data_IF_271463033037
#
_entry.id   IF_271463033037
#
_cell.length_a   1.000
_cell.length_b   1.000
_cell.length_c   1.000
_cell.angle_alpha   90.00
_cell.angle_beta   90.00
_cell.angle_gamma   90.00
#
_symmetry.space_group_name_H-M   'P 1'
#
loop_
_entity.id
_entity.type
_entity.pdbx_description
1 polymer ?
#
# COMPACT_ATOMS: atom_id res chain seq x y z
N UNK A 1 -13.53 -15.35 24.48
CA UNK A 1 -12.12 -16.08 23.65
C UNK A 1 -12.68 -16.70 22.37
N UNK A 2 -11.83 -17.23 21.74
CA UNK A 2 -11.56 -16.76 20.08
C UNK A 2 -11.84 -18.67 19.91
N UNK A 3 -12.27 -18.49 18.85
CA UNK A 3 -12.69 -20.00 18.28
C UNK A 3 -11.36 -20.12 17.12
N UNK A 4 -10.65 -21.23 17.21
CA UNK A 4 -10.05 -21.88 15.91
C UNK A 4 -10.48 -21.30 14.85
N UNK A 5 -9.98 -20.78 14.06
CA UNK A 5 -10.22 -20.43 12.39
C UNK A 5 -9.99 -22.03 12.03
N UNK A 6 -11.09 -22.25 10.44
CA UNK A 6 -11.46 -23.43 10.08
C UNK A 6 -10.48 -23.23 9.06
N UNK A 7 -10.62 -24.17 8.10
CA UNK A 7 -9.36 -24.06 7.00
C UNK A 7 -10.08 -23.02 5.66
N UNK A 8 -11.21 -22.94 5.58
CA UNK A 8 -11.72 -21.81 4.97
C UNK A 8 -11.26 -20.18 5.78
N UNK A 9 -11.28 -20.38 6.70
CA UNK A 9 -10.79 -18.57 7.20
C UNK A 9 -9.10 -18.49 7.34
N UNK A 10 -8.72 -19.87 7.78
CA UNK A 10 -7.50 -19.71 7.09
C UNK A 10 -7.02 -19.27 5.67
N UNK A 11 -7.19 -19.12 4.87
CA UNK A 11 -7.55 -19.30 3.40
C UNK A 11 -7.45 -17.91 3.40
N UNK A 12 -9.38 -16.97 3.61
CA UNK A 12 -9.69 -16.13 3.58
C UNK A 12 -8.87 -15.08 4.59
N UNK A 13 -8.09 -15.07 5.47
CA UNK A 13 -7.08 -14.47 6.06
C UNK A 13 -6.17 -14.29 5.29
N UNK A 14 -5.44 -15.12 5.13
CA UNK A 14 -3.86 -15.45 4.22
C UNK A 14 -3.71 -14.67 3.36
N UNK A 15 -4.63 -14.75 1.83
CA UNK A 15 -5.15 -13.97 0.80
C UNK A 15 -4.54 -12.59 0.77
N UNK A 16 -5.76 -11.57 1.54
CA UNK A 16 -5.74 -10.31 1.48
C UNK A 16 -4.43 -9.96 1.79
N UNK A 17 -3.81 -10.54 2.76
CA UNK A 17 -2.42 -10.20 3.68
C UNK A 17 -1.35 -9.94 2.45
N UNK A 18 -1.64 -10.81 1.36
CA UNK A 18 -0.44 -11.20 0.54
C UNK A 18 -0.08 -12.48 0.19
N UNK A 19 -0.05 -13.32 1.57
CA UNK A 19 0.86 -14.17 1.69
C UNK A 19 0.95 -15.59 1.10
N UNK A 20 1.78 -15.64 0.19
CA UNK A 20 2.08 -16.69 -0.59
C UNK A 20 2.47 -18.11 0.19
N UNK A 21 1.43 -18.56 0.09
CA UNK A 21 1.23 -19.87 0.97
C UNK A 21 0.97 -21.73 -0.11
N UNK A 22 1.20 -22.69 0.16
CA UNK A 22 1.01 -23.99 -0.51
C UNK A 22 0.38 -24.43 1.12
N UNK A 23 -0.32 -25.69 0.67
CA UNK A 23 -1.25 -26.26 1.67
C UNK A 23 -0.73 -27.69 1.53
N UNK A 24 -0.32 -28.23 3.16
CA UNK A 24 0.19 -29.69 3.19
C UNK A 24 -0.82 -30.68 3.24
N UNK A 25 -0.21 -31.66 1.98
CA UNK A 25 -1.65 -32.89 1.81
C UNK A 25 -2.53 -33.19 3.74
N UNK A 26 -4.06 -33.21 3.59
CA UNK A 26 -4.54 -33.51 4.73
C UNK A 26 -4.61 -32.22 6.12
N UNK A 27 -3.79 -31.45 5.95
CA UNK A 27 -3.43 -30.60 7.10
C UNK A 27 -4.97 -30.02 7.62
N UNK A 28 -5.91 -30.30 6.91
CA UNK A 28 -7.23 -29.82 7.31
C UNK A 28 -7.72 -30.40 8.23
N UNK A 29 -7.22 -32.16 8.54
CA UNK A 29 -7.61 -32.40 9.68
C UNK A 29 -6.12 -33.14 10.16
N UNK A 30 -5.19 -32.19 9.74
CA UNK A 30 -4.07 -33.09 11.00
C UNK A 30 -3.80 -32.28 11.99
N UNK A 31 -3.87 -32.91 13.09
CA UNK A 31 -3.70 -32.28 14.67
C UNK A 31 -3.49 -33.42 15.66
N UNK A 32 -3.93 -33.42 17.01
CA UNK A 32 -3.41 -33.94 17.93
C UNK A 32 -4.49 -33.94 18.72
N UNK A 33 -5.80 -33.61 18.60
CA UNK A 33 -6.84 -33.15 19.40
C UNK A 33 -7.68 -34.87 19.53
N UNK A 34 -7.67 -36.01 18.53
CA UNK A 34 -8.33 -37.17 19.19
C UNK A 34 -7.27 -37.98 19.87
N UNK A 35 -5.62 -37.57 19.70
CA UNK A 35 -5.05 -38.56 20.55
C UNK A 35 -4.67 -37.98 22.34
N UNK A 36 -4.89 -36.42 22.38
CA UNK A 36 -4.89 -36.59 23.53
C UNK A 36 -6.32 -36.00 24.31
N UNK A 37 -7.73 -36.45 23.57
CA UNK A 37 -8.90 -36.11 23.80
C UNK A 37 -9.40 -34.96 24.13
N UNK A 38 -8.72 -33.92 23.70
CA UNK A 38 -8.76 -32.39 24.21
C UNK A 38 -9.05 -31.67 22.87
N UNK A 39 -9.64 -30.97 22.63
CA UNK A 39 -10.12 -29.91 21.79
C UNK A 39 -9.43 -28.82 21.37
N UNK A 40 -8.53 -28.45 20.47
CA UNK A 40 -8.23 -27.22 20.20
C UNK A 40 -8.67 -26.03 20.05
N UNK A 41 -8.01 -24.88 21.16
CA UNK A 41 -8.74 -23.81 20.99
C UNK A 41 -10.09 -23.96 22.89
N UNK A 42 -9.95 -23.26 23.30
CA UNK A 42 -10.01 -21.01 22.67
C UNK A 42 -8.10 -20.85 22.38
N UNK A 43 -8.58 -20.29 21.49
CA UNK A 43 -7.51 -19.71 21.28
C UNK A 43 -7.14 -18.24 21.33
N UNK A 44 -5.58 -17.51 21.64
CA UNK A 44 -5.06 -16.14 22.17
C UNK A 44 -4.33 -15.39 21.57
N UNK A 45 -3.69 -16.33 20.92
CA UNK A 45 -2.19 -15.91 20.44
C UNK A 45 -1.43 -16.63 19.23
N UNK A 46 -0.34 -16.55 18.26
CA UNK A 46 0.51 -16.59 17.33
C UNK A 46 1.64 -17.04 18.45
N UNK A 47 2.54 -18.15 18.58
CA UNK A 47 3.14 -18.63 19.13
C UNK A 47 4.62 -18.64 17.64
N UNK A 48 5.49 -17.84 17.84
CA UNK A 48 6.56 -17.74 16.88
C UNK A 48 7.76 -18.85 17.27
N UNK A 49 7.89 -19.39 16.21
CA UNK A 49 9.75 -20.69 16.50
C UNK A 49 10.59 -20.54 15.65
N UNK A 50 11.96 -20.96 15.34
CA UNK A 50 12.52 -21.33 14.58
C UNK A 50 13.19 -22.52 14.60
N UNK A 51 12.63 -23.29 13.57
CA UNK A 51 13.36 -25.16 13.46
C UNK A 51 14.63 -25.42 14.25
N UNK A 52 15.40 -24.72 14.33
CA UNK A 52 16.79 -25.25 14.62
C UNK A 52 17.64 -25.64 13.53
N UNK A 53 16.93 -25.99 12.27
CA UNK A 53 17.42 -26.97 11.37
C UNK A 53 17.23 -26.44 10.39
N UNK A 54 16.87 -27.32 9.31
CA UNK A 54 17.26 -26.53 7.28
C UNK A 54 15.98 -27.84 6.88
N UNK A 55 15.31 -27.43 6.06
CA UNK A 55 14.27 -28.67 5.11
C UNK A 55 13.24 -29.06 6.45
N UNK A 56 13.10 -28.59 7.21
CA UNK A 56 12.24 -29.63 8.10
C UNK A 56 10.91 -29.64 8.41
N UNK A 57 10.22 -29.15 7.23
CA UNK A 57 8.94 -29.42 7.01
C UNK A 57 8.32 -30.71 7.19
N UNK A 58 9.22 -32.00 7.14
CA UNK A 58 8.47 -33.71 7.18
C UNK A 58 8.54 -33.51 8.73
N UNK A 59 10.26 -32.80 9.43
CA UNK A 59 10.05 -33.21 11.11
C UNK A 59 8.92 -32.25 11.54
N UNK A 60 8.39 -30.90 10.68
CA UNK A 60 6.72 -30.48 11.57
C UNK A 60 6.05 -31.25 11.11
N UNK A 61 5.60 -31.72 9.94
CA UNK A 61 4.64 -32.17 9.23
C UNK A 61 4.11 -33.63 10.18
N UNK A 62 4.76 -34.54 9.68
CA UNK A 62 4.91 -36.25 9.64
C UNK A 62 6.18 -36.95 10.35
N UNK A 63 7.16 -36.34 10.88
CA UNK A 63 7.84 -36.76 11.36
C UNK A 63 8.02 -36.62 12.67
N UNK A 64 7.86 -35.59 13.23
CA UNK A 64 8.14 -35.38 14.57
C UNK A 64 9.56 -35.08 15.24
N UNK A 65 9.68 -35.03 16.52
CA UNK A 65 11.03 -34.77 17.35
C UNK A 65 10.94 -36.40 17.96
N UNK A 66 12.35 -37.28 18.42
CA UNK A 66 12.81 -38.87 18.83
C UNK A 66 11.04 -38.23 19.92
N UNK A 67 10.96 -37.39 20.96
CA UNK A 67 9.85 -37.38 21.86
C UNK A 67 8.94 -36.41 21.69
N UNK A 68 8.94 -36.28 20.67
CA UNK A 68 8.25 -34.91 20.31
C UNK A 68 6.85 -35.62 18.81
N UNK A 69 5.80 -36.29 19.28
CA UNK A 69 5.44 -36.33 18.12
C UNK A 69 4.73 -35.20 17.48
N UNK A 70 4.16 -35.55 15.85
CA UNK A 70 4.05 -34.47 14.98
C UNK A 70 2.43 -34.16 15.05
N UNK A 71 1.69 -33.32 14.65
CA UNK A 71 2.17 -32.29 13.76
C UNK A 71 3.36 -30.97 14.93
N UNK A 72 4.57 -30.54 14.83
CA UNK A 72 4.95 -29.25 15.53
C UNK A 72 4.88 -28.05 15.23
N UNK A 73 3.46 -27.61 14.32
CA UNK A 73 2.90 -26.14 14.19
C UNK A 73 1.75 -26.82 13.52
N UNK A 74 1.47 -25.24 13.53
CA UNK A 74 0.03 -25.14 12.76
C UNK A 74 0.40 -24.99 10.57
N UNK A 75 1.62 -24.06 10.86
CA UNK A 75 2.68 -23.64 9.72
C UNK A 75 3.99 -23.41 9.75
N UNK A 76 4.46 -23.60 8.94
CA UNK A 76 5.90 -23.81 8.27
C UNK A 76 6.48 -22.93 6.81
N UNK A 77 7.40 -22.48 7.52
CA UNK A 77 7.85 -20.90 7.08
C UNK A 77 9.46 -21.47 6.36
N UNK A 78 9.72 -21.84 4.84
CA UNK A 78 11.06 -21.90 4.73
C UNK A 78 11.80 -20.74 4.41
N UNK A 79 13.26 -20.86 3.79
CA UNK A 79 13.83 -19.50 3.21
C UNK A 79 13.79 -18.91 2.31
N UNK A 80 12.17 -19.13 1.37
CA UNK A 80 11.93 -19.48 -0.34
C UNK A 80 10.51 -18.18 0.29
N UNK A 81 10.37 -18.06 1.29
CA UNK A 81 8.88 -17.45 1.76
C UNK A 81 7.84 -17.61 1.54
N UNK A 82 7.95 -19.18 1.22
CA UNK A 82 6.83 -19.87 0.66
C UNK A 82 5.71 -20.81 1.88
N UNK A 83 5.04 -19.89 2.66
CA UNK A 83 4.45 -20.81 3.67
C UNK A 83 3.70 -22.15 3.08
N UNK A 84 3.77 -23.32 4.38
CA UNK A 84 3.06 -24.32 3.92
C UNK A 84 2.32 -24.53 5.42
N UNK A 85 0.82 -24.51 5.35
CA UNK A 85 -0.38 -25.15 5.55
C UNK A 85 -0.31 -26.32 6.43
N UNK A 86 0.07 -26.55 7.55
CA UNK A 86 0.50 -27.98 8.25
C UNK A 86 -0.35 -28.66 9.06
N UNK A 87 -0.74 -28.25 9.71
CA UNK A 87 -2.13 -28.28 10.59
C UNK A 87 -3.21 -27.49 11.03
N UNK A 88 -4.47 -27.73 11.40
CA UNK A 88 -5.73 -27.30 11.50
C UNK A 88 -6.10 -27.71 12.78
N UNK A 89 -6.12 -28.49 13.46
CA UNK A 89 -5.91 -28.78 14.93
C UNK A 89 -4.77 -28.92 16.00
N UNK A 90 -4.87 -29.22 17.33
CA UNK A 90 -3.78 -28.79 18.05
C UNK A 90 -2.21 -29.28 17.48
N UNK A 91 -1.25 -28.78 18.04
CA UNK A 91 0.15 -28.96 17.31
C UNK A 91 1.13 -29.19 18.46
N UNK A 92 2.18 -29.69 18.65
CA UNK A 92 2.79 -29.88 19.76
C UNK A 92 3.86 -29.01 19.55
N UNK A 93 3.89 -27.61 19.87
CA UNK A 93 5.03 -26.70 19.82
C UNK A 93 4.90 -26.03 20.59
N UNK A 94 4.08 -25.24 21.52
CA UNK A 94 4.44 -24.30 22.76
C UNK A 94 5.04 -25.31 24.20
N UNK A 95 4.46 -26.69 24.39
CA UNK A 95 4.69 -26.89 25.68
C UNK A 95 4.20 -26.12 27.12
N UNK A 96 4.76 -26.60 27.94
CA UNK A 96 4.59 -25.82 28.96
C UNK A 96 4.16 -24.45 28.86
N UNK A 97 3.26 -23.49 28.82
CA UNK A 97 3.40 -21.68 28.72
C UNK A 97 3.12 -21.27 30.20
N UNK A 98 4.11 -20.55 30.32
CA UNK A 98 4.19 -19.53 31.69
C UNK A 98 2.80 -19.08 32.58
N UNK A 99 2.15 -19.35 33.33
CA UNK A 99 0.56 -18.97 33.33
C UNK A 99 0.56 -17.38 33.39
N UNK A 100 1.18 -16.44 33.78
CA UNK A 100 1.71 -14.93 33.87
C UNK A 100 1.45 -14.42 32.28
N UNK A 101 2.04 -15.30 31.95
CA UNK A 101 2.08 -14.84 30.79
C UNK A 101 1.39 -15.04 29.50
N UNK A 102 0.56 -15.90 29.66
CA UNK A 102 -0.56 -17.04 29.05
C UNK A 102 -1.67 -15.97 29.44
N UNK A 103 -2.17 -15.47 31.16
CA UNK A 103 -3.15 -14.51 31.41
C UNK A 103 -3.07 -12.78 31.11
N UNK A 104 -1.68 -12.45 30.13
CA UNK A 104 -1.39 -11.44 29.82
C UNK A 104 -1.64 -11.10 28.10
N UNK A 105 -1.41 -12.52 27.59
CA UNK A 105 -1.96 -12.62 25.98
C UNK A 105 -3.78 -12.68 26.30
N UNK A 106 -3.81 -13.10 26.93
CA UNK A 106 -5.88 -13.66 27.12
C UNK A 106 -6.36 -11.96 27.25
N UNK A 107 -5.24 -11.18 27.92
CA UNK A 107 -6.00 -9.85 28.36
C UNK A 107 -5.28 -8.96 27.41
N UNK A 108 -4.92 -9.21 25.92
CA UNK A 108 -3.78 -8.54 25.75
C UNK A 108 -3.12 -6.87 26.19
N UNK A 109 -2.35 -7.36 27.29
CA UNK A 109 -1.13 -6.50 27.67
C UNK A 109 0.35 -6.85 27.55
N UNK A 110 0.37 -6.04 27.59
CA UNK A 110 2.28 -6.47 28.14
C UNK A 110 2.92 -7.49 28.42
N UNK A 111 3.98 -8.33 27.96
CA UNK A 111 3.88 -9.76 28.01
C UNK A 111 4.97 -9.40 29.57
N UNK A 112 4.58 -10.09 30.96
CA UNK A 112 5.94 -10.34 32.25
C UNK A 112 6.80 -11.17 31.51
N UNK A 113 8.04 -10.98 32.15
CA UNK A 113 9.01 -12.09 32.20
C UNK A 113 8.27 -13.69 32.45
N UNK A 114 8.44 -14.56 32.14
CA UNK A 114 7.78 -15.83 32.39
C UNK A 114 8.20 -16.27 33.57
N UNK A 115 7.31 -17.08 33.89
CA UNK A 115 8.11 -17.52 35.36
C UNK A 115 6.77 -18.61 36.15
N UNK A 116 7.50 -20.10 35.95
CA UNK A 116 6.85 -21.20 36.76
C UNK A 116 6.20 -20.86 37.70
N UNK A 117 6.51 -20.04 38.37
CA UNK A 117 6.00 -19.95 39.86
C UNK A 117 4.62 -19.93 39.47
N UNK A 118 3.82 -18.78 38.38
CA UNK A 118 2.67 -18.20 38.06
C UNK A 118 1.78 -19.52 37.97
N UNK A 119 2.57 -20.78 37.70
CA UNK A 119 1.52 -22.05 36.85
C UNK A 119 2.01 -22.02 35.84
N UNK A 120 1.28 -23.32 35.02
CA UNK A 120 1.23 -23.27 33.95
C UNK A 120 0.31 -23.51 33.12
N UNK A 121 0.37 -23.32 31.90
CA UNK A 121 -1.04 -23.68 30.59
C UNK A 121 -0.43 -24.37 29.78
N UNK A 122 -1.25 -25.62 28.79
CA UNK A 122 -1.18 -26.24 28.27
C UNK A 122 -0.73 -25.63 26.67
N UNK A 123 -0.07 -24.67 26.49
CA UNK A 123 0.47 -23.82 25.10
C UNK A 123 -0.37 -24.53 23.92
N UNK A 124 -0.15 -25.43 23.80
CA UNK A 124 -0.49 -26.23 22.37
C UNK A 124 -1.54 -26.66 22.26
N UNK A 125 -2.62 -26.37 23.13
CA UNK A 125 -4.31 -26.10 22.96
C UNK A 125 -4.65 -24.54 22.57
N UNK A 126 -3.79 -23.91 23.24
CA UNK A 126 -4.44 -22.33 23.19
C UNK A 126 -3.68 -21.41 22.40
N UNK A 127 -2.85 -21.38 21.52
CA UNK A 127 -2.08 -20.87 21.04
C UNK A 127 -1.45 -21.43 19.11
N UNK A 128 -2.18 -20.52 18.62
CA UNK A 128 -1.33 -21.23 16.95
C UNK A 128 0.00 -20.84 17.07
N UNK A 129 0.68 -21.94 16.21
CA UNK A 129 2.38 -22.22 15.91
C UNK A 129 2.75 -22.09 14.48
N UNK A 130 3.81 -21.21 13.96
CA UNK A 130 4.82 -21.29 13.28
C UNK A 130 6.21 -21.63 13.31
N UNK A 131 6.88 -22.27 12.39
CA UNK A 131 7.77 -23.00 12.21
C UNK A 131 9.03 -22.28 11.76
N UNK A 132 9.66 -21.47 11.68
CA UNK A 132 9.82 -20.66 10.44
C UNK A 132 11.71 -21.13 10.49
N UNK A 133 11.97 -21.61 9.13
CA UNK A 133 13.34 -22.21 9.06
C UNK A 133 14.51 -21.19 9.15
N UNK A 134 15.22 -21.87 10.37
CA UNK A 134 16.63 -20.92 10.32
C UNK A 134 16.92 -21.80 11.61
N UNK A 135 18.59 -21.54 11.50
CA UNK A 135 19.68 -22.82 12.56
C UNK A 135 19.19 -22.22 13.60
N UNK A 136 18.86 -21.19 14.23
CA UNK A 136 18.90 -20.42 15.61
C UNK A 136 20.58 -20.20 16.11
N UNK A 137 21.46 -19.95 15.50
CA UNK A 137 22.63 -19.88 15.64
C UNK A 137 23.39 -18.50 16.02
N UNK A 138 22.70 -17.30 15.79
CA UNK A 138 22.90 -16.59 15.14
C UNK A 138 23.63 -15.93 13.75
N UNK A 139 23.70 -16.68 13.08
CA UNK A 139 24.32 -16.55 12.26
C UNK A 139 23.92 -16.51 11.01
N UNK A 140 22.78 -17.58 10.84
CA UNK A 140 21.90 -17.78 9.80
C UNK A 140 20.94 -16.91 9.36
N UNK A 141 20.64 -16.43 8.85
CA UNK A 141 20.39 -15.37 8.44
C UNK A 141 18.69 -15.50 7.86
N UNK A 142 17.84 -14.86 8.38
CA UNK A 142 15.96 -15.04 7.50
C UNK A 142 15.86 -14.06 6.91
N UNK A 143 15.78 -14.41 5.06
CA UNK A 143 15.85 -14.13 4.06
C UNK A 143 14.63 -12.77 4.04
N UNK A 144 14.57 -12.05 3.42
CA UNK A 144 13.87 -10.73 3.38
C UNK A 144 12.33 -11.11 2.95
N UNK A 145 11.95 -12.54 2.30
CA UNK A 145 11.00 -12.84 1.73
C UNK A 145 10.36 -13.41 3.05
N UNK A 146 11.58 -14.41 3.36
CA UNK A 146 10.94 -15.21 4.69
C UNK A 146 10.59 -13.98 6.00
N UNK A 147 10.89 -12.92 6.07
CA UNK A 147 10.54 -12.50 7.10
C UNK A 147 9.17 -11.65 7.25
N UNK A 148 9.08 -11.02 5.58
CA UNK A 148 7.61 -10.16 5.37
C UNK A 148 6.74 -11.38 5.39
N UNK A 149 6.27 -12.47 4.87
CA UNK A 149 5.80 -13.42 5.05
C UNK A 149 5.22 -13.77 6.52
N UNK A 150 6.43 -13.63 7.20
CA UNK A 150 6.13 -13.93 9.04
C UNK A 150 5.25 -12.74 9.49
N UNK A 151 5.92 -11.74 9.16
CA UNK A 151 4.91 -10.47 9.68
C UNK A 151 3.57 -10.59 9.23
N UNK A 152 3.35 -10.70 7.59
CA UNK A 152 1.85 -11.06 7.10
C UNK A 152 1.07 -11.99 7.61
N UNK A 153 1.64 -13.23 7.78
CA UNK A 153 0.98 -14.34 8.43
C UNK A 153 0.50 -14.14 10.21
N UNK A 154 1.25 -13.01 10.65
CA UNK A 154 0.58 -12.77 11.89
C UNK A 154 -0.41 -11.93 12.14
N UNK A 155 0.15 -10.82 11.54
CA UNK A 155 -1.20 -9.53 11.06
C UNK A 155 -2.58 -10.28 10.64
N UNK A 156 -2.64 -11.11 9.87
CA UNK A 156 -3.49 -11.87 9.03
C UNK A 156 -4.47 -13.02 10.53
N UNK A 157 -3.88 -13.29 10.65
CA UNK A 157 -4.45 -14.00 12.49
C UNK A 157 -5.16 -12.89 13.28
N UNK A 158 -4.18 -11.97 13.18
CA UNK A 158 -4.52 -11.09 14.63
C UNK A 158 -5.95 -10.56 14.10
N UNK A 159 -5.67 -10.21 12.17
CA UNK A 159 -6.69 -9.38 12.37
C UNK A 159 -8.32 -9.79 12.44
N UNK A 160 -8.20 -11.22 12.01
CA UNK A 160 -8.99 -12.23 11.84
C UNK A 160 -9.83 -12.40 13.37
N UNK A 161 -8.99 -12.26 14.18
CA UNK A 161 -9.48 -12.26 15.52
C UNK A 161 -9.86 -11.36 16.25
N UNK A 162 -9.77 -9.59 15.82
CA UNK A 162 -9.37 -8.50 16.13
C UNK A 162 -8.35 -8.35 17.34
N UNK A 163 -7.21 -9.11 17.18
CA UNK A 163 -6.18 -8.60 17.98
C UNK A 163 -5.63 -7.38 17.91
N UNK A 164 -4.51 -7.54 18.48
CA UNK A 164 -3.64 -6.61 18.22
C UNK A 164 -1.81 -7.10 18.37
N UNK A 165 -0.91 -6.64 18.12
CA UNK A 165 0.12 -7.23 17.94
C UNK A 165 0.81 -7.77 19.14
N UNK A 166 0.17 -7.51 20.64
CA UNK A 166 0.23 -8.12 21.85
C UNK A 166 0.64 -9.69 22.16
N UNK A 167 -0.50 -9.99 21.09
CA UNK A 167 -0.87 -11.41 20.38
C UNK A 167 0.54 -12.33 19.89
N UNK A 168 1.10 -11.86 19.75
CA UNK A 168 2.63 -12.07 19.11
C UNK A 168 3.56 -12.39 19.61
N UNK A 169 3.45 -13.88 20.29
CA UNK A 169 4.70 -13.84 21.37
C UNK A 169 5.41 -15.24 20.55
N UNK A 170 7.00 -15.01 21.11
CA UNK A 170 8.02 -15.95 20.77
C UNK A 170 7.79 -17.07 21.50
N UNK A 171 8.35 -17.81 21.58
CA UNK A 171 8.28 -19.18 22.74
C UNK A 171 9.52 -19.16 23.73
N UNK A 172 10.44 -18.18 23.31
CA UNK A 172 11.46 -17.55 24.07
C UNK A 172 10.98 -16.63 25.40
N UNK A 173 9.51 -16.22 24.81
CA UNK A 173 8.60 -15.38 25.88
C UNK A 173 7.96 -16.03 26.75
N UNK A 174 7.05 -17.57 26.24
CA UNK A 174 6.10 -18.22 26.91
C UNK A 174 7.12 -19.69 27.86
N UNK A 175 7.83 -19.87 27.25
CA UNK A 175 8.40 -21.23 28.04
C UNK A 175 8.98 -20.87 29.35
N UNK A 176 8.47 -22.42 30.15
CA UNK A 176 9.15 -22.25 31.17
C UNK A 176 9.93 -23.05 31.22
N UNK A 177 10.33 -23.50 30.40
CA UNK A 177 11.62 -24.89 30.31
C UNK A 177 13.01 -24.24 29.37
N UNK A 178 13.08 -23.01 29.15
CA UNK A 178 13.83 -21.94 29.31
C UNK A 178 14.43 -22.40 27.42
N UNK A 179 13.38 -21.82 26.40
CA UNK A 179 13.09 -21.67 25.11
C UNK A 179 14.28 -20.19 25.03
N UNK A 180 14.95 -20.68 23.33
CA UNK A 180 15.63 -19.25 23.12
C UNK A 180 15.40 -18.71 21.91
N UNK A 181 13.96 -19.08 21.00
CA UNK A 181 13.59 -19.01 19.88
C UNK A 181 12.12 -18.22 19.89
N UNK A 182 12.17 -17.50 18.81
CA UNK A 182 13.11 -16.78 17.63
C UNK A 182 14.36 -16.45 17.94
N UNK A 183 15.48 -16.56 17.00
CA UNK A 183 16.52 -15.55 17.31
C UNK A 183 17.29 -15.60 15.47
N UNK A 184 18.28 -14.83 15.40
CA UNK A 184 18.67 -14.55 14.74
C UNK A 184 18.82 -13.19 13.93
N UNK A 185 19.82 -13.35 12.53
CA UNK A 185 19.59 -11.87 11.98
C UNK A 185 18.70 -12.00 10.55
N UNK A 186 18.41 -10.88 10.68
CA UNK A 186 17.32 -10.37 9.20
C UNK A 186 17.63 -10.34 8.09
N UNK A 187 18.04 -10.38 7.06
CA UNK A 187 18.46 -9.70 5.78
C UNK A 187 18.44 -8.11 5.61
N UNK A 188 16.67 -7.72 5.46
CA UNK A 188 15.69 -6.71 5.28
C UNK A 188 14.18 -6.71 5.83
N UNK A 189 13.96 -5.87 5.72
CA UNK A 189 11.81 -5.71 5.95
C UNK A 189 11.53 -4.31 5.42
N UNK A 190 11.03 -4.47 4.40
CA UNK A 190 10.06 -2.66 3.73
C UNK A 190 11.68 -2.20 3.54
N UNK A 191 11.90 -0.42 3.64
CA UNK A 191 13.50 0.28 3.44
C UNK A 191 14.34 0.01 4.19
N UNK A 192 14.35 -0.87 5.11
CA UNK A 192 15.14 -1.36 6.21
C UNK A 192 16.40 -2.07 5.76
N UNK A 193 17.78 -2.51 6.14
CA UNK A 193 18.39 -2.85 5.84
C UNK A 193 18.61 -4.29 7.21
N UNK A 194 20.01 -5.08 6.83
CA UNK A 194 19.92 -5.63 7.73
C UNK A 194 19.79 -5.30 9.42
N UNK A 195 18.86 -6.71 9.85
CA UNK A 195 19.09 -5.98 11.47
C UNK A 195 19.43 -7.29 12.78
N UNK A 196 18.89 -7.64 13.66
CA UNK A 196 19.12 -8.26 14.56
C UNK A 196 17.29 -8.27 14.78
N UNK A 197 17.25 -10.21 14.73
CA UNK A 197 16.00 -10.36 15.19
C UNK A 197 14.88 -9.90 16.82
N UNK A 198 14.14 -9.40 17.16
CA UNK A 198 13.91 -8.81 18.22
C UNK A 198 12.41 -8.96 18.59
N UNK A 199 11.62 -10.10 19.97
CA UNK A 199 9.72 -9.93 19.73
C UNK A 199 9.56 -8.39 19.49
N UNK A 200 10.02 -7.34 19.98
CA UNK A 200 9.78 -6.21 19.94
C UNK A 200 10.01 -5.47 18.46
N UNK A 201 10.83 -5.71 18.11
CA UNK A 201 10.97 -5.10 16.60
C UNK A 201 9.93 -5.95 16.08
N UNK A 202 9.25 -7.21 16.01
CA UNK A 202 8.63 -7.97 15.36
C UNK A 202 7.27 -7.66 15.50
N UNK A 203 6.47 -7.76 16.84
CA UNK A 203 5.54 -6.80 17.47
C UNK A 203 5.26 -5.30 16.90
N UNK A 204 6.49 -4.52 16.35
CA UNK A 204 6.21 -3.24 16.06
C UNK A 204 5.64 -3.47 14.35
N UNK A 205 6.66 -4.47 13.53
CA UNK A 205 6.34 -4.54 12.42
C UNK A 205 4.99 -5.07 11.95
N UNK A 206 4.48 -6.17 12.95
CA UNK A 206 3.39 -6.97 12.57
C UNK A 206 2.05 -5.42 13.14
N UNK A 207 2.80 -4.34 14.24
CA UNK A 207 1.25 -3.50 14.46
C UNK A 207 1.12 -2.44 13.45
N UNK A 208 2.61 -1.77 12.64
CA UNK A 208 2.39 -1.18 11.67
C UNK A 208 1.63 -1.15 10.38
N UNK A 209 1.67 -3.22 9.97
CA UNK A 209 0.91 -3.69 9.49
C UNK A 209 -0.50 -3.74 9.43
N UNK A 210 -0.73 -4.15 11.03
CA UNK A 210 -2.66 -3.83 11.18
C UNK A 210 -3.00 -2.63 11.11
N UNK A 211 -2.11 -1.14 11.10
CA UNK A 211 -2.54 -0.15 11.03
C UNK A 211 -3.07 0.05 9.46
N UNK A 212 -2.35 -0.57 8.38
CA UNK A 212 -2.72 -0.46 7.15
C UNK A 212 -4.09 -1.40 6.46
N UNK A 213 -4.36 -1.04 5.28
CA UNK A 213 -4.89 -2.16 4.97
C UNK A 213 -4.16 -3.52 4.63
N UNK A 214 -4.99 -4.39 4.51
CA UNK A 214 -4.27 -5.70 4.29
C UNK A 214 -3.39 -5.65 3.06
N UNK A 215 -3.60 -5.02 1.82
CA UNK A 215 -3.19 -5.11 0.82
C UNK A 215 -1.81 -4.14 0.53
N UNK A 216 -1.41 -3.56 1.86
CA UNK A 216 0.12 -2.29 2.00
C UNK A 216 0.87 -3.54 2.03
N UNK A 217 1.82 -2.74 1.81
CA UNK A 217 2.97 -3.00 1.36
C UNK A 217 4.48 -2.00 1.77
N UNK A 218 4.91 -2.58 2.86
CA UNK A 218 6.29 -1.66 3.35
C UNK A 218 7.09 -1.57 2.55
N UNK A 219 7.42 -1.62 1.43
CA UNK A 219 7.83 -1.18 0.47
C UNK A 219 7.66 -0.57 -0.45
N UNK A 220 6.19 0.10 -0.56
CA UNK A 220 5.59 0.72 -1.74
C UNK A 220 6.07 2.19 -1.26
N UNK A 221 6.75 2.81 -1.89
CA UNK A 221 7.41 4.15 -1.85
C UNK A 221 5.82 4.72 -2.01
N UNK A 222 4.90 5.66 -1.15
CA UNK A 222 3.51 5.91 -1.39
C UNK A 222 4.59 7.01 -2.64
N UNK A 223 3.92 7.19 -4.00
CA UNK A 223 4.11 7.49 -5.50
C UNK A 223 3.86 9.20 -5.09
N UNK A 224 4.34 10.01 -4.63
CA UNK A 224 4.60 10.91 -4.43
C UNK A 224 3.40 11.96 -5.26
N UNK A 225 2.97 12.67 -5.16
CA UNK A 225 1.84 12.92 -5.94
C UNK A 225 2.00 13.82 -7.56
N UNK A 226 3.33 13.21 -8.25
CA UNK A 226 3.87 14.28 -9.14
C UNK A 226 2.76 14.64 -10.26
N UNK A 227 2.51 16.03 -9.91
CA UNK A 227 1.62 16.72 -11.19
C UNK A 227 2.08 15.86 -12.27
N UNK A 228 1.03 15.72 -13.25
CA UNK A 228 0.51 15.33 -14.64
C UNK A 228 1.09 16.67 -15.43
N UNK A 229 1.84 16.65 -16.85
CA UNK A 229 2.15 17.81 -17.37
C UNK A 229 1.63 17.71 -18.95
N UNK A 230 1.02 18.91 -19.44
CA UNK A 230 0.33 19.32 -20.00
C UNK A 230 1.61 20.85 -20.83
N UNK A 231 1.75 20.08 -21.85
CA UNK A 231 2.88 21.05 -23.38
C UNK A 231 1.69 20.95 -24.33
N UNK A 232 1.49 22.02 -24.55
CA UNK A 232 0.35 22.45 -25.99
C UNK A 232 0.39 23.87 -26.47
N UNK A 233 0.32 23.48 -27.65
CA UNK A 233 0.49 24.46 -28.65
C UNK A 233 -0.32 25.02 -30.12
N UNK A 234 0.28 25.94 -31.03
CA UNK A 234 -0.50 25.84 -31.98
C UNK A 234 0.82 25.57 -32.90
N UNK A 235 0.40 24.40 -34.18
CA UNK A 235 0.70 23.96 -34.86
C UNK A 235 1.01 25.22 -36.26
N UNK A 236 -0.02 26.22 -36.37
CA UNK A 236 -0.12 26.89 -37.41
C UNK A 236 -0.83 28.35 -36.46
N UNK A 237 -0.61 29.57 -37.14
CA UNK A 237 -1.46 30.62 -36.71
C UNK A 237 -2.83 30.74 -37.08
N UNK A 238 -3.64 31.12 -36.56
CA UNK A 238 -4.87 31.15 -36.80
C UNK A 238 -5.38 32.97 -36.94
N UNK A 239 -6.66 33.27 -37.63
CA UNK A 239 -7.21 34.28 -37.44
C UNK A 239 -7.87 34.72 -36.21
N UNK A 240 -8.15 35.50 -35.63
CA UNK A 240 -9.02 35.95 -34.72
C UNK A 240 -10.42 36.88 -35.51
N UNK A 241 -11.67 36.91 -35.41
CA UNK A 241 -12.36 37.42 -36.14
C UNK A 241 -12.86 38.62 -34.61
N UNK A 242 -13.33 39.70 -35.27
CA UNK A 242 -13.74 40.89 -33.96
C UNK A 242 -15.39 40.13 -33.02
N UNK A 243 -15.64 40.79 -31.94
CA UNK A 243 -16.86 40.72 -31.07
C UNK A 243 -17.21 39.80 -30.90
N UNK A 244 -16.84 38.37 -30.81
CA UNK A 244 -17.13 37.41 -30.54
C UNK A 244 -15.80 36.24 -29.78
N UNK A 245 -16.21 35.72 -28.42
CA UNK A 245 -15.25 34.57 -27.68
C UNK A 245 -15.51 33.47 -28.57
N UNK A 246 -13.70 33.32 -29.01
CA UNK A 246 -13.36 31.87 -29.61
C UNK A 246 -12.73 31.11 -28.30
N UNK A 247 -12.47 29.78 -28.73
CA UNK A 247 -11.25 29.03 -27.88
C UNK A 247 -10.06 29.05 -28.43
N UNK A 248 -8.75 28.65 -27.94
CA UNK A 248 -8.01 28.22 -28.59
C UNK A 248 -7.68 26.76 -28.97
N UNK A 249 -7.88 26.17 -30.16
CA UNK A 249 -7.62 25.04 -30.35
C UNK A 249 -6.34 24.40 -30.34
N UNK A 250 -5.63 23.50 -29.39
CA UNK A 250 -4.40 23.98 -29.35
C UNK A 250 -3.74 22.42 -30.42
N UNK A 251 -3.24 22.85 -31.34
CA UNK A 251 -3.20 21.79 -33.18
C UNK A 251 -2.03 21.39 -32.47
N UNK A 252 -0.90 21.56 -31.36
CA UNK A 252 -0.01 20.95 -31.20
C UNK A 252 0.05 20.25 -29.66
N UNK A 253 0.17 18.98 -29.79
CA UNK A 253 0.61 18.76 -28.41
C UNK A 253 2.56 18.35 -28.45
N UNK A 254 2.81 18.45 -27.40
CA UNK A 254 4.42 18.23 -27.15
C UNK A 254 4.36 17.15 -25.77
N UNK A 255 3.53 17.59 -25.33
CA UNK A 255 3.03 16.36 -23.82
C UNK A 255 2.26 16.57 -23.74
N UNK A 256 0.96 15.60 -23.35
CA UNK A 256 -0.27 15.73 -22.27
C UNK A 256 -0.24 14.34 -21.19
N UNK A 257 0.33 14.25 -20.36
CA UNK A 257 0.69 13.00 -19.37
C UNK A 257 -1.02 12.45 -18.89
N UNK A 258 -1.61 13.72 -18.50
CA UNK A 258 -2.94 12.81 -18.28
C UNK A 258 -3.80 12.97 -19.01
N UNK A 259 -3.56 12.82 -20.34
CA UNK A 259 -4.17 12.18 -21.87
C UNK A 259 -5.75 13.21 -21.93
N UNK A 260 -6.01 14.28 -21.08
CA UNK A 260 -7.01 15.01 -21.35
C UNK A 260 -7.33 15.79 -22.09
N UNK A 261 -6.00 16.44 -23.56
CA UNK A 261 -6.80 16.55 -24.43
C UNK A 261 -6.67 15.53 -25.68
N UNK A 262 -7.85 16.48 -26.21
CA UNK A 262 -8.26 15.93 -27.69
C UNK A 262 -7.21 15.97 -28.39
N UNK A 263 -7.46 15.32 -29.75
CA UNK A 263 -6.79 15.79 -30.88
C UNK A 263 -7.50 17.18 -31.38
N UNK A 264 -6.10 18.12 -31.61
CA UNK A 264 -6.72 19.26 -32.27
C UNK A 264 -7.80 20.03 -31.35
N UNK A 265 -7.50 19.91 -29.77
CA UNK A 265 -9.31 20.04 -29.18
C UNK A 265 -8.52 21.40 -28.15
N UNK A 266 -9.14 22.48 -27.37
CA UNK A 266 -9.77 23.24 -26.53
C UNK A 266 -9.64 23.24 -25.06
N UNK A 267 -9.72 22.01 -24.95
CA UNK A 267 -9.45 21.60 -23.44
C UNK A 267 -7.76 20.90 -23.28
N UNK A 268 -7.65 21.41 -22.30
CA UNK A 268 -5.98 21.36 -21.42
C UNK A 268 -5.92 20.72 -19.96
N UNK A 269 -7.34 20.55 -19.45
CA UNK A 269 -7.30 19.61 -18.23
C UNK A 269 -9.03 19.22 -18.01
N UNK A 270 -9.16 18.33 -17.74
CA UNK A 270 -10.42 17.48 -17.44
C UNK A 270 -10.60 16.85 -16.23
N UNK A 271 -11.68 16.54 -15.41
CA UNK A 271 -12.20 16.48 -14.36
C UNK A 271 -11.63 17.03 -13.63
N UNK A 272 -12.10 16.41 -11.89
CA UNK A 272 -11.64 17.47 -10.79
C UNK A 272 -9.95 17.37 -11.14
N UNK A 273 -9.59 18.49 -10.81
CA UNK A 273 -8.23 18.59 -10.58
C UNK A 273 -7.31 20.27 -10.36
N UNK A 274 -6.73 20.25 -9.41
CA UNK A 274 -6.22 21.62 -9.41
C UNK A 274 -4.81 21.94 -10.35
N UNK A 275 -4.28 22.79 -11.00
CA UNK A 275 -3.48 23.17 -11.63
C UNK A 275 -2.70 24.67 -11.92
N UNK A 276 -1.77 24.93 -11.87
CA UNK A 276 -1.17 26.03 -12.13
C UNK A 276 0.09 25.45 -13.40
N UNK A 277 0.03 26.72 -13.97
CA UNK A 277 0.98 26.88 -15.80
C UNK A 277 0.62 28.62 -16.16
N UNK A 278 0.75 28.63 -17.23
CA UNK A 278 0.76 29.54 -18.05
C UNK A 278 0.51 29.42 -19.37
N UNK A 279 0.04 30.14 -20.27
CA UNK A 279 -0.36 30.51 -21.89
C UNK A 279 0.44 31.27 -22.42
N UNK A 280 1.81 31.13 -22.62
CA UNK A 280 2.22 32.62 -23.66
C UNK A 280 1.71 32.74 -24.92
N UNK A 281 1.18 33.69 -25.74
CA UNK A 281 0.16 34.33 -27.01
C UNK A 281 1.26 35.64 -27.24
N UNK A 282 1.43 35.08 -29.10
CA UNK A 282 1.88 36.25 -29.86
C UNK A 282 0.64 36.50 -30.64
N UNK A 283 0.44 37.92 -31.08
CA UNK A 283 -0.84 38.22 -31.74
C UNK A 283 0.01 39.16 -32.63
N UNK A 284 -0.02 39.34 -34.18
CA UNK A 284 -0.50 40.98 -35.14
C UNK A 284 -1.44 41.08 -35.77
N UNK A 285 -0.95 42.19 -36.50
CA UNK A 285 -2.27 42.95 -36.53
C UNK A 285 -3.43 43.53 -35.96
N UNK A 286 -2.92 43.30 -34.28
CA UNK A 286 -3.37 43.83 -33.32
C UNK A 286 -3.16 45.40 -33.08
N UNK A 287 -3.68 46.35 -33.11
CA UNK A 287 -3.40 48.05 -33.35
C UNK A 287 -3.20 48.15 -32.00
N UNK A 288 -1.84 49.24 -32.05
CA UNK A 288 -1.27 49.71 -30.45
C UNK A 288 -2.67 50.57 -30.11
N UNK A 289 -2.90 49.78 -28.64
CA UNK A 289 -4.03 50.67 -27.66
C UNK A 289 -5.05 49.62 -27.76
N UNK A 290 -4.90 48.49 -28.56
CA UNK A 290 -6.59 47.71 -28.70
C UNK A 290 -6.52 46.82 -27.92
N UNK A 291 -7.06 46.16 -27.82
CA UNK A 291 -7.56 44.79 -26.70
C UNK A 291 -7.60 43.35 -27.38
N UNK A 292 -7.08 42.64 -26.55
CA UNK A 292 -7.34 41.32 -27.00
C UNK A 292 -7.45 40.65 -25.51
N UNK A 293 -8.75 40.18 -25.20
CA UNK A 293 -8.98 39.66 -23.69
C UNK A 293 -9.00 38.21 -23.57
N UNK A 294 -8.69 37.46 -22.29
CA UNK A 294 -8.03 36.50 -22.27
C UNK A 294 -9.00 35.82 -21.24
N UNK A 295 -9.42 34.64 -21.13
CA UNK A 295 -10.18 34.09 -19.74
C UNK A 295 -10.27 32.68 -19.82
N UNK A 296 -9.99 31.82 -19.15
CA UNK A 296 -10.37 30.18 -18.81
C UNK A 296 -12.14 30.44 -18.43
N UNK A 297 -12.79 29.23 -19.32
CA UNK A 297 -14.20 28.65 -19.37
C UNK A 297 -13.95 27.64 -18.67
N UNK A 298 -15.48 26.74 -17.95
CA UNK A 298 -15.29 25.66 -17.58
C UNK A 298 -16.36 24.89 -18.92
N UNK A 299 -16.35 23.70 -19.36
CA UNK A 299 -17.27 23.21 -20.25
C UNK A 299 -17.68 21.90 -19.14
N UNK A 300 -18.86 21.24 -19.70
CA UNK A 300 -19.04 19.71 -19.63
C UNK A 300 -19.74 19.29 -21.22
N UNK A 301 -18.67 18.73 -21.85
CA UNK A 301 -18.58 18.55 -23.16
C UNK A 301 -18.68 20.01 -24.06
N UNK A 302 -19.60 19.98 -24.63
CA UNK A 302 -19.92 21.75 -25.33
C UNK A 302 -20.77 22.55 -24.65
N UNK A 303 -21.36 22.43 -23.31
CA UNK A 303 -22.32 22.95 -22.92
C UNK A 303 -21.07 24.07 -21.69
N UNK A 304 -21.65 25.32 -22.01
CA UNK A 304 -20.34 26.35 -20.75
C UNK A 304 -21.24 26.34 -20.07
N UNK A 305 -20.88 26.68 -18.83
CA UNK A 305 -20.64 26.48 -17.52
C UNK A 305 -20.24 26.97 -16.40
N UNK A 306 -19.08 28.06 -16.65
CA UNK A 306 -18.34 28.84 -15.85
C UNK A 306 -17.66 29.82 -16.67
N UNK A 307 -16.67 31.37 -16.24
CA UNK A 307 -16.54 32.04 -16.56
C UNK A 307 -15.11 32.12 -15.37
N UNK A 308 -13.95 32.25 -15.54
CA UNK A 308 -13.04 32.78 -14.85
C UNK A 308 -12.32 33.95 -15.42
N UNK A 309 -11.91 34.84 -14.23
CA UNK A 309 -11.47 36.36 -14.61
C UNK A 309 -11.24 36.44 -15.58
N UNK A 310 -11.26 37.71 -16.06
CA UNK A 310 -10.16 38.01 -17.93
C UNK A 310 -8.94 38.49 -17.49
N UNK A 311 -8.08 38.40 -18.45
CA UNK A 311 -7.24 39.28 -18.76
C UNK A 311 -6.76 40.03 -19.46
N UNK A 312 -6.25 41.39 -20.06
CA UNK A 312 -6.26 41.62 -21.00
C UNK A 312 -4.79 42.03 -22.02
N UNK A 313 -4.72 41.63 -22.95
CA UNK A 313 -3.55 42.13 -23.54
C UNK A 313 -4.00 43.54 -24.79
N UNK A 314 -2.97 44.70 -24.32
CA UNK A 314 -2.89 45.63 -25.31
C UNK A 314 -1.82 45.48 -26.34
N UNK A 315 -2.41 45.57 -27.80
CA UNK A 315 -1.87 45.91 -28.75
C UNK A 315 -0.45 47.20 -28.42
N UNK A 316 0.69 46.10 -29.11
CA UNK A 316 2.09 47.16 -28.75
C UNK A 316 2.89 47.38 -30.56
N UNK A 317 3.19 48.50 -30.25
CA UNK A 317 4.29 48.60 -31.72
C UNK A 317 5.32 47.69 -32.17
N UNK A 318 5.70 46.72 -31.37
CA UNK A 318 6.86 45.60 -31.20
C UNK A 318 6.16 44.82 -32.02
N UNK A 319 5.03 44.06 -31.92
CA UNK A 319 4.14 43.32 -31.71
C UNK A 319 3.52 43.15 -30.59
N UNK A 320 2.74 42.23 -30.32
CA UNK A 320 2.10 41.61 -29.03
C UNK A 320 2.36 40.29 -28.43
N UNK A 321 3.14 39.94 -27.30
CA UNK A 321 3.57 39.03 -26.37
C UNK A 321 3.05 39.30 -25.16
N UNK A 322 2.08 38.59 -24.76
CA UNK A 322 1.63 37.99 -23.26
C UNK A 322 1.80 37.07 -23.02
N UNK A 323 2.02 36.73 -21.35
CA UNK A 323 2.06 35.60 -20.88
C UNK A 323 0.79 35.51 -19.61
N UNK A 324 -0.45 34.30 -19.98
CA UNK A 324 -1.51 35.02 -18.82
C UNK A 324 -1.15 33.77 -18.12
N UNK A 325 -1.31 33.75 -16.98
CA UNK A 325 -0.98 32.77 -16.01
C UNK A 325 -2.60 31.92 -15.86
N UNK A 326 -2.35 30.59 -15.41
CA UNK A 326 -3.43 29.58 -15.52
C UNK A 326 -3.54 28.87 -14.37
N UNK A 327 -4.03 29.52 -12.91
CA UNK A 327 -4.00 28.69 -11.46
C UNK A 327 -5.44 28.51 -11.10
N UNK A 328 -5.93 27.30 -11.37
CA UNK A 328 -7.50 27.06 -11.02
C UNK A 328 -7.44 25.79 -10.44
N UNK A 329 -8.96 25.53 -9.78
CA UNK A 329 -9.43 24.50 -9.44
C UNK A 329 -10.84 23.64 -10.52
N UNK A 330 -10.36 22.63 -10.86
CA UNK A 330 -11.72 22.40 -12.09
C UNK A 330 -12.17 21.22 -11.18
N UNK A 331 -13.74 21.28 -11.13
CA UNK A 331 -14.56 20.32 -10.37
C UNK A 331 -14.77 19.19 -11.32
N UNK A 332 -15.00 17.77 -11.06
CA UNK A 332 -15.37 16.48 -11.77
C UNK A 332 -16.40 16.78 -12.70
N UNK A 333 -16.26 16.14 -14.02
CA UNK A 333 -17.63 16.04 -15.01
C UNK A 333 -17.17 17.28 -15.74
N UNK A 334 -16.31 18.32 -15.79
CA UNK A 334 -15.74 19.97 -16.29
C UNK A 334 -14.80 19.67 -17.20
N UNK A 335 -14.18 20.27 -18.40
CA UNK A 335 -13.24 20.80 -19.16
C UNK A 335 -12.69 21.83 -18.91
N UNK A 336 -11.22 22.42 -18.58
CA UNK A 336 -11.00 23.77 -19.01
C UNK A 336 -10.89 24.28 -20.43
N UNK A 337 -11.08 25.34 -21.32
CA UNK A 337 -10.40 25.74 -22.13
C UNK A 337 -10.15 27.13 -21.51
N UNK A 338 -9.10 27.65 -22.45
CA UNK A 338 -8.44 29.25 -23.12
C UNK A 338 -9.43 30.05 -23.97
N UNK A 339 -10.26 31.17 -23.78
CA UNK A 339 -10.51 31.83 -24.81
C UNK A 339 -10.56 32.90 -24.92
N UNK A 340 -9.99 33.33 -26.16
CA UNK A 340 -9.96 34.88 -26.52
C UNK A 340 -11.49 35.83 -26.83
N UNK A 341 -11.06 37.17 -27.06
CA UNK A 341 -12.21 38.16 -27.64
C UNK A 341 -11.45 39.33 -28.18
N UNK A 342 -10.91 39.20 -29.65
CA UNK A 342 -10.92 40.48 -29.88
C UNK A 342 -11.47 41.54 -29.36
N UNK A 343 -11.52 42.22 -29.28
CA UNK A 343 -12.17 44.02 -29.10
C UNK A 343 -11.53 45.09 -30.00
N UNK A 344 -11.03 44.88 -30.96
CA UNK A 344 -10.73 45.69 -32.13
C UNK A 344 -11.74 45.48 -32.95
N UNK A 345 -11.99 46.31 -34.22
CA UNK A 345 -12.41 46.75 -35.40
C UNK A 345 -12.89 45.52 -36.45
N UNK A 346 -10.81 45.03 -36.43
CA UNK A 346 -10.38 44.19 -37.74
C UNK A 346 -10.25 42.88 -37.11
N UNK A 347 -10.13 42.12 -37.99
CA UNK A 347 -9.68 40.32 -37.44
C UNK A 347 -8.29 40.56 -37.47
N UNK A 348 -7.59 39.88 -36.34
CA UNK A 348 -6.20 39.94 -35.87
C UNK A 348 -5.80 38.27 -36.17
N UNK A 349 -4.55 38.24 -36.05
CA UNK A 349 -3.96 36.99 -36.25
C UNK A 349 -3.35 36.31 -34.75
N UNK A 350 -3.90 35.42 -34.47
CA UNK A 350 -3.02 34.52 -32.94
C UNK A 350 -1.28 33.95 -33.94
N UNK A 351 -0.23 34.36 -33.74
CA UNK A 351 0.85 33.74 -34.24
C UNK A 351 1.01 32.30 -33.66
N UNK A 352 0.94 32.61 -32.23
CA UNK A 352 1.33 31.32 -31.25
C UNK A 352 0.95 31.47 -30.04
N UNK A 353 0.19 30.15 -29.66
CA UNK A 353 -0.50 30.32 -28.31
C UNK A 353 0.53 28.89 -27.85
N UNK A 354 1.17 28.75 -26.64
CA UNK A 354 1.79 27.64 -26.08
C UNK A 354 1.44 27.58 -24.31
N UNK A 355 0.95 26.88 -24.14
CA UNK A 355 0.53 26.51 -22.68
C UNK A 355 1.26 25.41 -21.90
N UNK A 356 1.81 25.47 -20.78
CA UNK A 356 2.87 24.90 -20.06
C UNK A 356 1.48 24.57 -18.91
N UNK A 357 1.56 23.32 -18.22
CA UNK A 357 0.96 23.44 -16.73
C UNK A 357 1.04 22.16 -15.75
N UNK A 358 1.46 22.16 -14.74
CA UNK A 358 1.32 21.30 -13.63
C UNK A 358 -0.15 20.75 -13.02
N UNK A 359 -0.84 19.83 -13.37
CA UNK A 359 -1.90 19.21 -13.38
C UNK A 359 -1.68 18.24 -12.22
N UNK A 360 -2.59 17.99 -10.61
CA UNK A 360 -3.09 17.29 -10.17
C UNK A 360 -4.08 16.96 -10.04
N UNK A 361 -4.56 15.61 -10.09
CA UNK A 361 -5.73 15.02 -10.38
C UNK A 361 -6.28 14.92 -8.66
N UNK A 362 -7.86 14.75 -8.66
CA UNK A 362 -8.17 15.12 -7.21
C UNK A 362 -9.68 13.60 -7.74
#
# INVERSE_FOLDING_TARGET
MADPMTPAEWRAALRPEGVRFVEYRGWTTRGRDAATGKTFGPVHAVLNHHTAGRDSLAAVAVNGLPDLPPPLAHAYLPKSGVLTLVADGRANHAGLAAKNVFDALVAERDLPRQSAASGTVDGNDALYGIEVENLGDNVDTYTAEQYDTWVRFNAAICRHHGWSATSVAGHLETSVEGNVDPRGPVAAYGNRGRFTFTMDRFRADVAERLAHPASWDPTHEEDDDMPEYANLGLAKPFTLKPGAWDSIEFTQEWNDTAGDHGTNGSVFVRGAARFTGSVSLTFSGLPVGDIVQVRMSEYDGDEHKADHPLHEVAGTQGGTFHVVPLTKRLPAGRGMRVRLLNQSDAPITVDSAVLTALVWKE
#
